data_IF_418152449863
#
_entry.id   IF_418152449863
#
_cell.length_a   1.000
_cell.length_b   1.000
_cell.length_c   1.000
_cell.angle_alpha   90.00
_cell.angle_beta   90.00
_cell.angle_gamma   90.00
#
_symmetry.space_group_name_H-M   'P 1'
#
loop_
_entity.id
_entity.type
_entity.pdbx_description
1 polymer ?
#
# COMPACT_ATOMS: atom_id res chain seq x y z
N UNK A 1 -20.76 -5.65 0.04
CA UNK A 1 -20.11 -6.29 -0.72
C UNK A 1 -20.35 -6.73 -2.37
N UNK A 2 -19.97 -6.04 -3.34
CA UNK A 2 -19.80 -6.40 -4.50
C UNK A 2 -19.30 -7.75 -5.35
N UNK A 3 -19.57 -8.97 -6.01
CA UNK A 3 -19.26 -10.01 -6.42
C UNK A 3 -17.99 -9.68 -6.79
N UNK A 4 -17.79 -8.63 -7.47
CA UNK A 4 -16.24 -8.12 -8.49
C UNK A 4 -15.26 -7.75 -7.12
N UNK A 5 -15.83 -7.43 -6.09
CA UNK A 5 -14.89 -6.91 -4.87
C UNK A 5 -14.30 -7.88 -4.02
N UNK A 6 -15.05 -8.94 -4.09
CA UNK A 6 -14.54 -10.22 -3.74
C UNK A 6 -14.35 -10.87 -4.18
N UNK A 7 -14.42 -11.31 -5.23
CA UNK A 7 -13.62 -12.30 -5.86
C UNK A 7 -11.81 -11.36 -6.11
N UNK A 8 -12.02 -9.87 -6.41
CA UNK A 8 -11.25 -9.44 -6.63
C UNK A 8 -10.08 -9.26 -5.53
N UNK A 9 -10.05 -9.26 -4.10
CA UNK A 9 -9.58 -8.85 -2.93
C UNK A 9 -9.57 -10.17 -2.18
N UNK A 10 -10.36 -11.02 -2.48
CA UNK A 10 -10.38 -12.35 -1.69
C UNK A 10 -11.27 -12.04 -0.40
N UNK A 11 -12.08 -11.16 0.09
CA UNK A 11 -12.72 -10.49 1.01
C UNK A 11 -14.23 -11.34 0.92
N UNK A 12 -14.73 -11.25 2.24
CA UNK A 12 -15.80 -12.49 2.01
C UNK A 12 -16.81 -11.36 2.68
N UNK A 13 -18.29 -11.53 2.54
CA UNK A 13 -19.12 -10.10 3.13
C UNK A 13 -19.27 -11.06 4.54
N UNK A 14 -19.05 -12.08 5.12
CA UNK A 14 -19.18 -12.71 5.91
C UNK A 14 -17.62 -11.75 7.04
N UNK A 15 -16.60 -12.01 7.06
CA UNK A 15 -15.42 -11.02 7.08
C UNK A 15 -15.96 -9.49 7.12
N UNK A 16 -16.63 -8.76 6.21
CA UNK A 16 -16.91 -7.29 6.72
C UNK A 16 -18.13 -6.90 7.65
N UNK A 17 -18.85 -8.13 7.79
CA UNK A 17 -19.66 -8.41 8.71
C UNK A 17 -19.47 -8.66 10.33
N UNK A 18 -18.70 -9.27 10.36
CA UNK A 18 -18.13 -9.44 11.80
C UNK A 18 -17.39 -8.47 11.90
N UNK A 19 -16.09 -7.46 11.05
CA UNK A 19 -15.09 -6.61 11.11
C UNK A 19 -15.49 -5.12 12.29
N UNK A 20 -14.69 -4.60 12.87
CA UNK A 20 -14.67 -3.30 13.22
C UNK A 20 -15.56 -2.29 12.53
N UNK A 21 -15.97 -0.81 12.34
CA UNK A 21 -16.46 -0.16 11.65
C UNK A 21 -14.92 0.89 11.84
N UNK A 22 -14.62 1.71 10.39
CA UNK A 22 -13.75 2.58 10.41
C UNK A 22 -13.24 3.39 11.27
N UNK A 23 -13.89 3.67 11.97
CA UNK A 23 -13.70 4.35 13.60
C UNK A 23 -12.95 4.07 14.03
N UNK A 24 -13.48 2.94 14.92
CA UNK A 24 -12.68 2.17 15.37
C UNK A 24 -10.93 1.63 14.87
N UNK A 25 -11.15 0.71 13.90
CA UNK A 25 -9.90 0.47 12.98
C UNK A 25 -9.28 1.48 12.76
N UNK A 26 -9.50 2.83 12.36
CA UNK A 26 -8.67 3.76 12.04
C UNK A 26 -8.09 4.50 13.59
N UNK A 27 -8.93 4.15 14.62
CA UNK A 27 -7.86 4.91 15.52
C UNK A 27 -7.12 4.28 16.36
N UNK A 28 -7.33 2.38 15.93
CA UNK A 28 -6.34 1.71 16.41
C UNK A 28 -5.54 1.37 15.66
N UNK A 29 -5.19 1.82 14.21
CA UNK A 29 -3.99 2.36 13.40
C UNK A 29 -3.56 3.40 14.08
N UNK A 30 -3.76 4.72 14.32
CA UNK A 30 -3.30 5.84 14.66
C UNK A 30 -2.68 5.72 16.04
N UNK A 31 -2.83 4.76 17.38
CA UNK A 31 -2.44 4.43 17.83
C UNK A 31 -0.78 3.68 18.42
N UNK A 32 -1.16 2.75 16.72
CA UNK A 32 -0.20 2.05 16.75
C UNK A 32 0.61 2.21 15.38
N UNK A 33 0.42 3.19 15.03
CA UNK A 33 1.32 4.03 14.18
C UNK A 33 2.12 5.12 14.86
N UNK A 34 3.44 5.03 14.79
CA UNK A 34 4.78 5.77 15.47
C UNK A 34 4.24 7.55 14.93
N UNK A 35 3.89 7.94 16.21
CA UNK A 35 4.58 9.50 15.94
C UNK A 35 5.63 10.58 16.35
N UNK A 36 6.65 9.52 14.71
CA UNK A 36 7.57 10.36 15.01
C UNK A 36 8.46 11.01 13.06
N UNK A 37 9.08 11.24 13.32
CA UNK A 37 9.40 11.99 11.82
C UNK A 37 10.51 10.59 11.19
N UNK A 38 10.83 9.63 12.03
CA UNK A 38 11.89 8.35 11.68
C UNK A 38 11.26 7.48 11.38
N UNK A 39 9.75 7.19 11.18
CA UNK A 39 9.18 6.29 9.91
C UNK A 39 8.44 7.17 8.74
N UNK A 40 8.33 6.36 7.62
CA UNK A 40 7.77 6.84 6.27
C UNK A 40 6.69 5.99 5.80
N UNK A 41 5.75 6.73 5.79
CA UNK A 41 4.34 6.15 5.37
C UNK A 41 4.61 5.87 3.87
N UNK A 42 4.80 5.08 3.67
CA UNK A 42 5.48 4.55 2.08
C UNK A 42 4.26 3.59 1.11
N UNK A 43 3.81 3.69 0.14
CA UNK A 43 2.63 3.10 -0.97
C UNK A 43 3.17 2.64 -1.74
N UNK A 44 2.40 1.64 -2.81
CA UNK A 44 2.33 1.41 -3.95
C UNK A 44 1.80 2.26 -5.36
N UNK A 45 2.09 3.15 -5.25
CA UNK A 45 0.83 4.51 -5.38
C UNK A 45 0.70 5.58 -4.87
N UNK A 46 -0.60 6.65 -5.29
CA UNK A 46 -1.41 7.39 -4.16
C UNK A 46 -2.44 7.35 -4.07
N UNK A 47 -2.85 6.43 -4.54
CA UNK A 47 -4.44 5.68 -4.16
C UNK A 47 -5.07 5.86 -2.34
N UNK A 48 -4.09 4.65 -1.87
CA UNK A 48 -3.99 4.15 -0.70
C UNK A 48 -4.39 5.61 0.24
N UNK A 49 -3.36 6.61 0.10
CA UNK A 49 -3.65 7.49 1.22
C UNK A 49 -4.91 8.72 0.88
N UNK A 50 -5.07 8.51 -0.84
CA UNK A 50 -6.37 8.81 -1.62
C UNK A 50 -7.92 8.53 -0.48
N UNK A 51 -7.92 7.06 -0.63
CA UNK A 51 -9.09 6.64 -0.06
C UNK A 51 -9.30 6.60 1.07
N UNK A 52 -7.87 6.51 2.31
CA UNK A 52 -8.01 6.95 3.49
C UNK A 52 -8.58 8.37 3.80
N UNK A 53 -8.07 9.30 3.25
CA UNK A 53 -8.92 10.60 3.84
C UNK A 53 -10.20 10.73 2.81
N UNK A 54 -10.49 9.74 1.99
CA UNK A 54 -12.09 9.54 1.71
C UNK A 54 -12.84 9.25 2.56
N UNK A 55 -12.51 7.56 3.34
CA UNK A 55 -13.32 7.51 4.27
C UNK A 55 -12.70 8.36 5.71
N UNK A 56 -11.78 8.70 6.12
CA UNK A 56 -11.76 9.86 7.29
C UNK A 56 -12.79 11.22 6.67
N UNK A 57 -13.21 11.55 5.56
CA UNK A 57 -13.80 12.84 5.77
C UNK A 57 -15.69 11.81 5.23
N UNK A 58 -15.57 10.68 5.41
CA UNK A 58 -17.16 10.25 5.04
C UNK A 58 -17.32 10.04 6.24
N UNK A 59 -16.02 9.55 7.98
CA UNK A 59 -16.44 9.22 8.80
C UNK A 59 -16.68 10.54 9.68
N UNK A 60 -16.61 11.90 9.44
CA UNK A 60 -15.79 12.84 10.00
C UNK A 60 -15.04 13.11 10.91
N UNK A 61 -13.52 12.27 10.26
CA UNK A 61 -12.53 12.63 10.80
C UNK A 61 -11.30 13.27 10.74
N UNK A 62 -10.68 13.96 11.05
CA UNK A 62 -9.49 15.00 10.37
C UNK A 62 -8.77 13.82 9.33
N UNK A 63 -8.58 14.51 8.29
CA UNK A 63 -7.79 13.72 7.23
C UNK A 63 -6.25 13.33 7.71
N UNK A 64 -5.87 11.81 7.27
CA UNK A 64 -4.81 11.87 7.76
C UNK A 64 -3.52 12.47 6.69
N UNK A 65 -2.99 12.79 7.55
CA UNK A 65 -1.49 13.35 7.16
C UNK A 65 -0.31 12.99 8.13
N UNK A 66 0.22 11.82 7.23
CA UNK A 66 1.86 11.02 7.52
C UNK A 66 2.64 12.06 7.95
N UNK A 67 3.55 12.29 8.77
CA UNK A 67 4.68 12.92 8.90
C UNK A 67 5.54 13.36 7.51
N UNK A 68 5.59 11.88 7.03
CA UNK A 68 6.66 12.04 5.96
C UNK A 68 5.72 10.75 4.87
N UNK A 69 5.99 10.94 3.48
CA UNK A 69 5.07 9.78 2.68
C UNK A 69 5.83 9.90 1.65
N UNK A 70 6.13 8.16 0.76
CA UNK A 70 6.71 8.00 -0.31
C UNK A 70 5.40 6.96 -1.07
N UNK A 71 5.71 7.50 -2.53
CA UNK A 71 5.23 6.86 -3.34
C UNK A 71 6.10 5.87 -4.22
N UNK A 72 6.43 4.30 -3.86
CA UNK A 72 7.52 3.83 -3.97
C UNK A 72 7.54 3.08 -5.65
N UNK A 73 6.45 3.46 -6.18
CA UNK A 73 5.95 3.10 -7.69
C UNK A 73 6.53 3.96 -8.41
N UNK A 74 6.70 5.81 -8.41
CA UNK A 74 7.36 6.56 -8.23
C UNK A 74 8.99 6.36 -8.36
N UNK A 75 9.18 6.25 -7.45
CA UNK A 75 10.72 6.10 -6.95
C UNK A 75 11.43 5.03 -7.54
N UNK A 76 10.83 3.87 -7.61
CA UNK A 76 10.89 2.73 -8.65
C UNK A 76 11.27 2.68 -9.99
N UNK A 77 10.27 3.31 -10.88
CA UNK A 77 10.46 3.86 -11.69
C UNK A 77 11.66 5.00 -12.49
N UNK A 78 12.03 5.83 -11.53
CA UNK A 78 13.12 6.23 -11.49
C UNK A 78 14.79 5.93 -11.34
N UNK A 79 14.59 4.84 -10.65
CA UNK A 79 15.82 3.78 -9.95
C UNK A 79 15.91 3.15 -11.16
N UNK A 80 14.84 2.40 -11.98
CA UNK A 80 14.99 1.23 -12.72
C UNK A 80 14.68 1.76 -14.12
N UNK A 81 14.87 3.10 -14.69
CA UNK A 81 15.05 4.10 -15.76
C UNK A 81 13.86 3.60 -16.72
N UNK A 82 12.42 3.37 -16.21
CA UNK A 82 11.42 2.90 -16.63
C UNK A 82 10.17 3.95 -17.17
N UNK A 83 10.11 3.57 -18.50
CA UNK A 83 9.55 4.50 -19.65
C UNK A 83 8.35 5.24 -18.77
N UNK A 84 7.05 4.46 -17.99
CA UNK A 84 6.41 4.33 -17.69
C UNK A 84 6.02 3.84 -15.74
N UNK A 85 5.45 4.15 -15.18
CA UNK A 85 5.29 3.66 -13.98
C UNK A 85 4.56 2.03 -14.24
N UNK A 86 4.83 1.24 -12.83
CA UNK A 86 4.27 0.00 -13.46
C UNK A 86 3.32 -0.52 -12.36
N UNK A 87 2.49 -1.75 -12.06
CA UNK A 87 1.91 -2.20 -10.92
C UNK A 87 2.87 -3.51 -10.14
N UNK A 88 2.85 -3.47 -9.18
CA UNK A 88 3.65 -4.21 -8.18
C UNK A 88 3.99 -5.41 -8.92
N UNK A 89 2.66 -6.43 -9.70
CA UNK A 89 3.13 -7.72 -10.17
C UNK A 89 4.21 -7.89 -11.00
N UNK A 90 3.81 -6.71 -11.79
CA UNK A 90 5.11 -6.58 -13.03
C UNK A 90 6.41 -5.90 -12.29
N UNK A 91 6.37 -5.07 -11.10
CA UNK A 91 7.72 -4.90 -10.66
C UNK A 91 8.13 -5.72 -9.76
N UNK A 92 7.99 -6.96 -9.41
CA UNK A 92 8.11 -8.01 -8.95
C UNK A 92 9.01 -8.86 -10.18
N UNK A 93 8.11 -9.25 -11.09
CA UNK A 93 8.62 -9.65 -12.06
C UNK A 93 9.95 -8.93 -12.97
N UNK A 94 9.97 -8.09 -12.80
CA UNK A 94 11.33 -7.56 -13.43
C UNK A 94 12.06 -7.85 -12.11
N UNK A 95 12.13 -7.54 -11.15
CA UNK A 95 13.19 -7.68 -9.99
C UNK A 95 13.49 -8.97 -9.71
N UNK A 96 12.60 -10.11 -11.02
CA UNK A 96 12.85 -11.44 -10.37
C UNK A 96 12.52 -12.27 -8.96
N UNK A 97 11.26 -11.22 -8.57
CA UNK A 97 11.05 -11.56 -7.20
C UNK A 97 9.59 -12.41 -7.45
N UNK A 98 9.41 -13.55 -6.76
CA UNK A 98 8.09 -14.01 -6.81
C UNK A 98 7.12 -13.56 -5.81
N UNK A 99 5.81 -13.75 -6.72
CA UNK A 99 5.20 -13.06 -5.25
C UNK A 99 4.09 -13.83 -4.70
N UNK A 100 4.05 -13.60 -3.41
CA UNK A 100 3.74 -14.60 -2.26
C UNK A 100 2.09 -13.86 -1.80
N UNK A 101 1.58 -15.04 -1.38
CA UNK A 101 0.06 -14.90 -1.05
C UNK A 101 -0.97 -14.03 -1.92
N UNK A 102 -1.81 -13.76 -1.70
CA UNK A 102 -3.26 -13.51 -2.82
C UNK A 102 -3.08 -12.43 -3.70
N UNK A 103 -2.59 -11.82 -4.11
CA UNK A 103 -2.62 -10.47 -5.43
C UNK A 103 -4.31 -10.06 -4.80
N UNK A 104 -3.51 -8.63 -4.62
CA UNK A 104 -5.25 -7.40 -4.36
C UNK A 104 -5.42 -7.82 -2.78
N UNK A 105 -4.80 -8.63 -2.17
CA UNK A 105 -5.00 -9.01 -0.60
C UNK A 105 -3.76 -7.74 -0.04
N UNK A 106 -4.46 -6.77 0.73
CA UNK A 106 -3.85 -5.60 0.75
C UNK A 106 -2.47 -6.04 2.04
N UNK A 107 -2.64 -6.78 2.76
CA UNK A 107 -1.67 -7.05 3.64
C UNK A 107 -0.55 -7.72 2.78
N UNK A 108 -0.75 -8.76 1.77
CA UNK A 108 -0.17 -9.19 1.31
C UNK A 108 1.01 -8.35 -0.12
N UNK A 109 -0.17 -7.61 -0.16
CA UNK A 109 0.59 -6.31 -1.76
C UNK A 109 1.88 -5.73 -0.81
N UNK A 110 1.18 -4.94 0.52
CA UNK A 110 2.49 -4.50 1.43
C UNK A 110 3.81 -5.34 1.41
N UNK A 111 3.81 -6.92 2.12
CA UNK A 111 4.88 -7.43 2.29
C UNK A 111 5.21 -7.98 1.24
N UNK A 112 4.76 -8.23 0.22
CA UNK A 112 5.34 -7.94 -1.58
C UNK A 112 6.02 -6.39 -1.99
N UNK A 113 5.64 -5.61 -1.56
CA UNK A 113 6.39 -4.19 -1.79
C UNK A 113 7.42 -4.19 -1.12
N UNK A 114 7.40 -4.72 0.15
CA UNK A 114 8.78 -4.82 0.77
C UNK A 114 10.23 -5.14 0.15
N UNK A 115 9.78 -6.14 -0.83
CA UNK A 115 10.74 -6.96 -1.16
C UNK A 115 11.31 -6.04 -2.50
N UNK A 116 10.71 -4.85 -2.77
CA UNK A 116 10.94 -4.50 -3.94
C UNK A 116 11.87 -3.28 -3.11
N UNK A 117 12.14 -2.64 -1.84
CA UNK A 117 12.83 -2.05 -1.22
C UNK A 117 14.64 -1.98 -1.56
N UNK A 118 15.08 -3.40 -1.79
CA UNK A 118 16.59 -3.66 -2.23
C UNK A 118 16.67 -2.72 -3.38
N UNK A 119 15.89 -2.76 -4.61
CA UNK A 119 15.77 -2.10 -6.09
C UNK A 119 15.48 -1.00 -6.03
N UNK A 120 14.99 -0.17 -4.92
CA UNK A 120 14.40 1.07 -4.78
C UNK A 120 15.27 1.62 -3.53
N UNK A 121 16.39 1.25 -2.48
CA UNK A 121 16.88 1.92 -1.62
C UNK A 121 18.58 1.64 -2.07
N UNK A 122 18.63 0.55 -2.67
CA UNK A 122 20.18 -0.04 -3.30
C UNK A 122 20.32 1.00 -4.37
N UNK A 123 21.23 1.76 -5.16
CA UNK A 123 21.46 2.64 -5.63
C UNK A 123 22.33 1.57 -6.70
N UNK A 124 21.84 0.80 -7.44
CA UNK A 124 22.47 0.03 -8.76
C UNK A 124 22.67 0.76 -9.80
N UNK A 125 24.50 1.20 -10.14
CA UNK A 125 24.74 1.76 -11.24
C UNK A 125 26.04 1.17 -11.69
N UNK A 126 26.24 0.68 -12.55
CA UNK A 126 25.11 -0.40 -13.83
C UNK A 126 25.67 -1.03 -14.40
N UNK A 127 24.55 -2.08 -15.37
CA UNK A 127 24.94 -2.57 -16.05
C UNK A 127 26.00 -1.89 -17.12
#
# INVERSE_FOLDING_TARGET
MSNFCSQLTGITQSELDNSDNFKIVFSNFLNWYPKTSKVLFATWGSYDLIQINIDCASNNLPLFSPNAALNLKKIFKKVNKLKKPVGLARALELCQCEFKGSHHRALDDARNTVKLLPFILSNPKPL
#
